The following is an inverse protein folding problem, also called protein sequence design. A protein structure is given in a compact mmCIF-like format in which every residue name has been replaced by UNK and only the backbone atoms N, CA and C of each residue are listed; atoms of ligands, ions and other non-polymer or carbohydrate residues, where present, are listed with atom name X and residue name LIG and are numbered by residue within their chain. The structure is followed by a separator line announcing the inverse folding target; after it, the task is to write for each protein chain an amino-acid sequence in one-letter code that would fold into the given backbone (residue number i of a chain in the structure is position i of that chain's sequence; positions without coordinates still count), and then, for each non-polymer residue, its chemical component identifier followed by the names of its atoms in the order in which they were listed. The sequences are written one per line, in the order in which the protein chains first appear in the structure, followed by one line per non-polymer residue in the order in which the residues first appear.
data_IF_720375548250
#
_entry.id   IF_720375548250
#
_cell.length_a   1.000
_cell.length_b   1.000
_cell.length_c   1.000
_cell.angle_alpha   90.00
_cell.angle_beta   90.00
_cell.angle_gamma   90.00
#
_symmetry.space_group_name_H-M   'P 1'
#
loop_
_entity.id
_entity.type
_entity.pdbx_description
1 polymer ?
#
# COMPACT_ATOMS: atom_id res chain seq x y z
N UNK A 1 62.88 -34.81 -19.59
CA UNK A 1 61.67 -35.67 -18.67
C UNK A 1 61.10 -34.86 -17.61
N UNK A 2 62.65 -34.81 -16.92
CA UNK A 2 62.13 -34.00 -15.57
C UNK A 2 61.65 -32.72 -15.15
N UNK A 3 61.53 -31.67 -16.11
CA UNK A 3 61.27 -31.02 -16.56
C UNK A 3 60.23 -30.44 -16.95
N UNK A 4 59.45 -31.40 -17.91
CA UNK A 4 58.36 -31.39 -18.46
C UNK A 4 57.16 -32.16 -17.29
N UNK A 5 57.91 -33.05 -16.42
CA UNK A 5 56.91 -33.76 -15.61
C UNK A 5 56.60 -32.52 -14.32
N UNK A 6 57.75 -30.83 -14.19
CA UNK A 6 57.10 -30.24 -13.42
C UNK A 6 56.26 -29.31 -13.77
N UNK A 7 56.15 -29.17 -15.36
CA UNK A 7 55.39 -27.54 -15.86
C UNK A 7 54.29 -28.26 -15.79
N UNK A 8 54.02 -29.97 -15.65
CA UNK A 8 52.44 -30.36 -16.19
C UNK A 8 51.68 -30.30 -14.71
N UNK A 9 52.64 -30.81 -13.12
CA UNK A 9 52.29 -30.85 -12.26
C UNK A 9 52.12 -29.34 -12.17
N UNK A 10 52.66 -28.37 -12.24
CA UNK A 10 52.69 -26.39 -12.22
C UNK A 10 50.77 -26.27 -12.85
N UNK A 11 51.09 -26.88 -13.92
CA UNK A 11 49.55 -26.53 -14.62
C UNK A 11 48.31 -26.88 -14.11
N UNK A 12 48.53 -28.64 -13.52
CA UNK A 12 47.81 -29.16 -13.13
C UNK A 12 47.00 -28.77 -11.77
N UNK A 13 48.28 -28.13 -10.80
CA UNK A 13 47.77 -27.33 -9.77
C UNK A 13 47.25 -25.87 -10.10
N UNK A 14 47.41 -25.04 -11.08
CA UNK A 14 46.61 -23.92 -11.46
C UNK A 14 45.30 -23.95 -12.03
N UNK A 15 45.01 -25.25 -12.45
CA UNK A 15 43.91 -25.65 -13.32
C UNK A 15 42.88 -25.51 -11.75
N UNK A 16 43.26 -26.67 -11.03
CA UNK A 16 42.57 -26.68 -9.62
C UNK A 16 42.33 -25.67 -8.87
N UNK A 17 43.62 -24.57 -9.17
CA UNK A 17 42.85 -23.44 -8.26
C UNK A 17 41.96 -22.54 -9.01
N UNK A 18 42.01 -22.61 -10.02
CA UNK A 18 41.21 -21.70 -11.05
C UNK A 18 39.94 -22.35 -10.97
N UNK A 19 39.29 -23.61 -11.17
CA UNK A 19 38.06 -24.56 -10.48
C UNK A 19 38.01 -24.03 -8.98
N UNK A 20 38.49 -23.93 -8.45
CA UNK A 20 38.13 -23.54 -7.04
C UNK A 20 37.62 -21.57 -7.17
N UNK A 21 38.58 -21.57 -7.52
CA UNK A 21 37.92 -19.92 -7.41
C UNK A 21 37.08 -19.53 -8.57
N UNK A 22 36.67 -20.58 -9.68
CA UNK A 22 34.75 -20.39 -9.85
C UNK A 22 33.70 -21.13 -8.95
N UNK A 23 34.31 -22.09 -8.49
CA UNK A 23 33.39 -22.29 -7.11
C UNK A 23 33.02 -21.30 -6.17
N UNK A 24 34.23 -20.43 -5.68
CA UNK A 24 33.85 -19.60 -4.44
C UNK A 24 32.96 -18.27 -5.30
N UNK A 25 33.30 -17.93 -6.44
CA UNK A 25 32.47 -17.07 -7.22
C UNK A 25 31.03 -17.22 -7.05
N UNK A 26 30.53 -18.44 -7.74
CA UNK A 26 28.86 -19.60 -7.61
C UNK A 26 28.87 -19.57 -6.32
N UNK A 27 29.23 -19.82 -5.42
CA UNK A 27 28.69 -19.78 -3.30
C UNK A 27 28.23 -18.09 -3.81
N UNK A 28 29.49 -17.42 -3.77
CA UNK A 28 28.93 -15.58 -3.51
C UNK A 28 27.75 -15.61 -4.32
N UNK A 29 27.65 -15.84 -6.08
CA UNK A 29 26.22 -15.60 -6.32
C UNK A 29 25.14 -16.29 -5.68
N UNK A 30 25.14 -17.41 -5.17
CA UNK A 30 24.15 -18.36 -4.82
C UNK A 30 23.64 -17.45 -3.03
N UNK A 31 24.86 -17.17 -2.74
CA UNK A 31 24.36 -16.16 -1.31
C UNK A 31 24.04 -14.98 -1.61
N UNK A 32 23.90 -14.02 -2.68
CA UNK A 32 23.29 -12.85 -3.25
C UNK A 32 21.89 -13.63 -3.25
N UNK A 33 21.75 -14.33 -4.23
CA UNK A 33 21.02 -14.69 -4.65
C UNK A 33 19.32 -15.09 -3.64
N UNK A 34 20.14 -15.88 -2.41
CA UNK A 34 19.26 -16.63 -1.26
C UNK A 34 19.00 -15.12 -0.71
N UNK A 35 19.94 -14.45 -0.39
CA UNK A 35 19.60 -13.09 0.26
C UNK A 35 18.20 -11.96 -0.20
N UNK A 36 18.33 -12.03 -1.71
CA UNK A 36 17.07 -11.43 -2.25
C UNK A 36 15.56 -12.14 -2.03
N UNK A 37 15.85 -13.09 -2.53
CA UNK A 37 14.48 -14.08 -2.47
C UNK A 37 14.05 -14.50 -0.35
N UNK A 38 15.58 -14.20 0.38
CA UNK A 38 14.46 -13.96 1.63
C UNK A 38 13.91 -12.68 1.71
N UNK A 39 14.63 -11.62 1.48
CA UNK A 39 14.15 -10.23 1.46
C UNK A 39 12.43 -10.52 0.88
N UNK A 40 12.24 -11.17 -0.08
CA UNK A 40 10.78 -11.64 -1.14
C UNK A 40 10.01 -11.47 -0.48
N UNK A 41 10.20 -12.56 0.33
CA UNK A 41 9.29 -13.58 1.09
C UNK A 41 8.95 -12.93 2.79
N UNK A 42 9.99 -12.31 3.35
CA UNK A 42 9.96 -10.68 4.41
C UNK A 42 8.55 -9.77 3.77
N UNK A 43 8.76 -9.80 2.61
CA UNK A 43 8.05 -8.28 2.19
C UNK A 43 6.42 -9.10 1.66
N UNK A 44 6.60 -10.09 1.25
CA UNK A 44 5.36 -10.93 1.34
C UNK A 44 4.45 -11.15 2.82
N UNK A 45 5.30 -11.51 2.95
CA UNK A 45 4.89 -11.89 4.96
C UNK A 45 4.32 -10.89 5.46
N UNK A 46 4.72 -9.59 5.54
CA UNK A 46 4.67 -8.24 6.14
C UNK A 46 3.37 -7.96 5.13
N UNK A 47 3.09 -8.32 3.80
CA UNK A 47 2.11 -7.86 2.89
C UNK A 47 0.71 -8.83 3.86
N UNK A 48 0.75 -9.93 3.74
CA UNK A 48 0.11 -11.35 4.48
C UNK A 48 -0.95 -10.28 6.01
N UNK A 49 0.10 -9.90 6.85
CA UNK A 49 0.23 -9.34 7.67
C UNK A 49 -0.66 -8.25 7.75
N UNK A 50 -0.42 -7.18 6.90
CA UNK A 50 -0.94 -6.24 6.73
C UNK A 50 -2.17 -6.03 6.29
N UNK A 51 -2.93 -6.87 5.01
CA UNK A 51 -3.60 -7.45 4.97
C UNK A 51 -4.67 -7.99 5.76
N UNK A 52 -4.00 -8.72 6.66
CA UNK A 52 -4.87 -9.16 7.87
C UNK A 52 -4.94 -8.07 8.78
N UNK A 53 -4.31 -7.30 9.11
CA UNK A 53 -4.86 -6.33 10.03
C UNK A 53 -5.25 -5.06 9.18
N UNK A 54 -5.58 -4.93 8.00
CA UNK A 54 -6.71 -4.28 7.43
C UNK A 54 -7.72 -4.95 7.84
N UNK A 55 -7.88 -6.10 7.38
CA UNK A 55 -8.96 -7.52 7.36
C UNK A 55 -9.54 -6.96 8.84
N UNK A 56 -8.54 -6.97 10.01
CA UNK A 56 -9.18 -7.13 11.17
C UNK A 56 -9.61 -5.67 11.79
N UNK A 57 -8.90 -4.44 10.96
CA UNK A 57 -9.17 -3.08 11.14
C UNK A 57 -10.42 -2.63 10.46
N UNK A 58 -10.71 -2.90 9.22
CA UNK A 58 -11.96 -2.90 8.54
C UNK A 58 -13.15 -3.68 9.33
N UNK A 59 -12.88 -4.65 10.88
CA UNK A 59 -13.59 -5.27 11.18
C UNK A 59 -13.50 -4.82 12.92
N UNK A 60 -13.33 -3.62 13.18
CA UNK A 60 -13.49 -3.08 14.41
C UNK A 60 -15.02 -3.25 14.84
N UNK A 61 -15.37 -4.16 15.57
CA UNK A 61 -17.06 -4.54 15.84
C UNK A 61 -17.49 -5.41 14.50
N UNK A 62 -17.33 -5.60 13.77
CA UNK A 62 -17.83 -6.54 12.53
C UNK A 62 -18.64 -5.55 11.45
N UNK A 63 -18.54 -4.33 11.17
CA UNK A 63 -18.77 -3.11 10.43
C UNK A 63 -17.77 -2.22 9.74
N UNK A 64 -17.82 -2.87 8.31
CA UNK A 64 -17.00 -1.28 7.01
C UNK A 64 -17.83 -0.26 6.96
N UNK A 65 -17.12 0.31 7.85
CA UNK A 65 -17.17 2.22 7.55
C UNK A 65 -16.56 2.62 6.78
N UNK A 66 -17.40 4.50 5.91
CA UNK A 66 -16.65 5.09 5.69
C UNK A 66 -14.90 5.43 5.80
N UNK A 67 -14.76 5.42 7.15
CA UNK A 67 -13.11 5.60 7.27
C UNK A 67 -12.56 4.17 7.12
N UNK A 68 -13.28 3.12 7.44
CA UNK A 68 -12.71 1.99 7.10
C UNK A 68 -12.06 1.61 5.23
N UNK A 69 -13.23 2.03 4.76
CA UNK A 69 -12.78 2.42 3.67
C UNK A 69 -11.48 3.19 2.77
N UNK A 70 -11.46 4.49 3.23
CA UNK A 70 -10.25 5.38 3.53
C UNK A 70 -9.18 4.70 4.08
N UNK A 71 -9.37 3.82 5.29
CA UNK A 71 -7.85 2.91 5.64
C UNK A 71 -7.26 2.10 4.89
N UNK A 72 -8.65 1.27 4.64
CA UNK A 72 -8.25 0.56 3.28
C UNK A 72 -7.26 0.43 2.07
N UNK A 73 -7.86 1.83 1.85
CA UNK A 73 -7.26 2.20 0.71
C UNK A 73 -5.69 2.78 0.78
N UNK A 74 -5.50 3.57 2.03
CA UNK A 74 -4.26 3.95 2.55
C UNK A 74 -3.48 2.73 2.62
N UNK A 75 -3.71 1.38 3.22
CA UNK A 75 -3.11 0.35 3.08
C UNK A 75 -2.66 -0.37 2.57
N UNK A 76 -3.46 -0.20 1.14
CA UNK A 76 -3.57 -1.05 -0.55
C UNK A 76 -2.07 -0.12 -0.98
N UNK A 77 -2.55 1.62 -0.92
CA UNK A 77 -1.26 2.25 -1.30
C UNK A 77 0.30 1.97 -0.56
N UNK A 78 -0.37 1.91 0.55
CA UNK A 78 1.07 1.39 1.81
C UNK A 78 1.88 0.57 0.91
N UNK A 79 1.06 -0.51 0.62
CA UNK A 79 1.64 -2.48 -0.11
C UNK A 79 1.87 -1.94 -0.88
N UNK A 80 1.88 -1.29 -2.06
CA UNK A 80 2.26 -1.27 -3.49
C UNK A 80 3.34 0.05 -3.37
N UNK A 81 2.93 1.35 -2.96
CA UNK A 81 4.21 2.66 -2.54
C UNK A 81 4.88 2.81 -1.15
N UNK A 82 5.29 1.81 -0.20
CA UNK A 82 6.20 1.65 0.89
C UNK A 82 7.01 2.88 0.68
N UNK A 83 8.26 2.74 -0.08
CA UNK A 83 9.35 3.58 -0.10
C UNK A 83 8.81 4.87 -0.22
N UNK A 84 7.57 5.02 -1.16
CA UNK A 84 7.48 6.58 -2.02
C UNK A 84 6.83 7.23 -0.59
N UNK A 85 6.09 6.68 0.24
CA UNK A 85 5.53 6.86 1.30
C UNK A 85 5.96 7.24 2.30
N UNK A 86 6.91 6.84 2.85
CA UNK A 86 8.35 6.53 3.72
C UNK A 86 8.24 7.77 3.59
N UNK A 87 8.89 8.54 2.51
CA UNK A 87 9.16 9.82 2.77
C UNK A 87 8.11 10.88 2.70
N UNK A 88 6.93 10.95 2.07
CA UNK A 88 5.94 11.68 2.39
C UNK A 88 5.34 11.65 3.57
N UNK A 89 5.53 10.73 4.68
CA UNK A 89 4.70 10.32 5.58
C UNK A 89 6.36 10.83 7.07
N UNK A 90 7.35 11.78 6.93
CA UNK A 90 8.06 12.19 7.40
C UNK A 90 7.51 13.77 8.52
N UNK A 91 6.54 13.86 7.86
CA UNK A 91 5.65 15.08 8.40
C UNK A 91 5.10 15.05 9.97
N UNK A 92 5.47 15.92 10.47
CA UNK A 92 4.87 15.79 11.87
C UNK A 92 3.32 16.14 12.29
N UNK A 93 2.91 16.58 11.23
CA UNK A 93 1.67 16.62 10.99
C UNK A 93 0.24 15.98 10.46
N UNK A 94 -0.31 15.81 11.19
CA UNK A 94 -1.13 14.10 10.54
C UNK A 94 -1.94 14.41 9.37
N UNK A 95 -2.73 15.86 9.39
CA UNK A 95 -3.31 16.48 8.00
C UNK A 95 -2.30 16.08 6.94
N UNK A 96 -1.48 16.90 7.04
CA UNK A 96 -0.32 17.15 5.91
C UNK A 96 -0.13 16.08 5.09
N UNK A 97 0.39 15.08 6.40
CA UNK A 97 1.05 13.40 6.83
C UNK A 97 -0.78 12.43 5.36
N UNK A 98 -2.05 12.56 5.82
CA UNK A 98 -2.93 12.28 5.40
C UNK A 98 -3.23 12.82 3.57
N UNK A 99 -2.53 14.29 3.91
CA UNK A 99 -2.50 14.45 2.76
C UNK A 99 -1.77 14.29 1.26
N UNK A 100 -0.52 14.19 1.62
CA UNK A 100 1.09 13.63 1.15
C UNK A 100 0.69 12.48 0.77
N UNK A 101 -0.04 11.10 1.08
CA UNK A 101 -0.38 9.74 0.85
C UNK A 101 -1.54 9.84 0.10
N UNK A 102 -2.76 10.68 0.30
CA UNK A 102 -3.84 10.89 -0.67
C UNK A 102 -3.57 11.76 -2.34
N UNK A 103 -2.51 12.67 -2.27
CA UNK A 103 -2.11 13.14 -3.43
C UNK A 103 -0.90 11.68 -4.42
N UNK A 104 0.02 11.00 -3.68
CA UNK A 104 0.39 9.79 -4.38
C UNK A 104 -0.34 8.62 -4.67
N UNK A 105 -1.70 8.30 -4.16
CA UNK A 105 -2.55 7.72 -4.57
C UNK A 105 -3.37 8.07 -5.20
N UNK A 106 -3.60 9.28 -5.64
CA UNK A 106 -4.53 9.98 -6.54
C UNK A 106 -3.50 10.51 -7.86
N UNK A 107 -1.86 10.38 -8.13
CA UNK A 107 -1.22 10.37 -8.81
C UNK A 107 -0.67 8.89 -9.53
N UNK A 108 -0.93 7.58 -8.89
CA UNK A 108 -0.83 6.55 -9.01
C UNK A 108 -2.68 5.90 -9.78
N UNK A 109 -3.14 6.60 -9.43
CA UNK A 109 -4.84 6.41 -10.20
C UNK A 109 -5.77 7.72 -10.57
N UNK A 110 -5.20 7.96 -11.55
CA UNK A 110 -5.89 9.01 -12.08
C UNK A 110 -7.29 8.97 -12.98
N UNK A 111 -7.61 7.51 -13.06
CA UNK A 111 -9.04 7.11 -13.01
C UNK A 111 -9.51 7.72 -11.57
N UNK A 112 -8.98 7.12 -10.75
CA UNK A 112 -10.05 7.73 -9.50
C UNK A 112 -9.71 9.23 -9.13
N UNK A 113 -8.90 10.01 -9.74
CA UNK A 113 -8.87 11.57 -9.77
C UNK A 113 -9.87 12.01 -11.00
N UNK A 114 -10.09 11.61 -11.60
CA UNK A 114 -11.16 11.64 -13.02
C UNK A 114 -12.70 11.72 -11.78
N UNK A 115 -12.70 10.48 -11.70
CA UNK A 115 -13.88 10.14 -11.09
C UNK A 115 -14.63 11.57 -9.90
N UNK A 116 -13.26 11.40 -8.95
CA UNK A 116 -13.63 12.62 -7.87
C UNK A 116 -14.13 13.69 -8.57
N UNK A 117 -13.16 13.66 -9.13
CA UNK A 117 -13.52 15.72 -10.13
C UNK A 117 -14.75 15.67 -10.60
N UNK A 118 -15.52 14.69 -11.22
CA UNK A 118 -16.66 14.55 -12.01
C UNK A 118 -17.87 14.58 -10.96
N UNK A 119 -17.44 14.22 -9.95
CA UNK A 119 -18.64 13.61 -9.05
C UNK A 119 -18.67 14.97 -7.71
N UNK A 120 -17.66 15.63 -7.92
CA UNK A 120 -16.79 16.80 -6.49
C UNK A 120 -17.07 18.05 -7.04
N UNK A 121 -17.19 19.32 -6.56
CA UNK A 121 -16.86 20.23 -7.19
C UNK A 121 -14.89 20.47 -6.53
N UNK A 122 -14.73 19.41 -6.46
CA UNK A 122 -13.37 19.72 -5.95
C UNK A 122 -12.24 19.78 -6.67
N UNK A 123 -11.20 20.71 -6.63
CA UNK A 123 -9.90 21.11 -8.21
C UNK A 123 -8.52 20.39 -8.11
N UNK A 124 -7.99 19.78 -8.76
CA UNK A 124 -7.63 18.90 -8.72
C UNK A 124 -6.00 19.40 -7.97
N UNK A 125 -5.79 20.36 -7.86
CA UNK A 125 -4.62 20.74 -6.68
C UNK A 125 -5.77 20.51 -5.49
N UNK A 126 -6.77 20.39 -4.89
CA UNK A 126 -7.48 20.35 -3.43
C UNK A 126 -7.79 19.01 -3.05
N UNK A 127 -8.00 18.01 -4.16
CA UNK A 127 -8.47 16.93 -3.99
C UNK A 127 -7.86 16.06 -3.00
N UNK A 128 -6.73 16.02 -2.47
CA UNK A 128 -5.53 15.11 -1.89
C UNK A 128 -6.34 16.05 -0.21
N UNK A 129 -6.11 17.57 -0.09
CA UNK A 129 -6.55 17.98 1.17
C UNK A 129 -7.50 18.16 1.58
N UNK A 130 -8.39 17.81 0.85
CA UNK A 130 -10.04 17.81 1.00
C UNK A 130 -10.60 16.03 0.72
N UNK A 131 -9.84 15.25 0.96
CA UNK A 131 -9.68 13.47 1.41
C UNK A 131 -8.80 13.78 2.78
N UNK A 132 -7.88 14.22 2.68
CA UNK A 132 -7.40 13.89 4.02
C UNK A 132 -8.62 14.30 5.26
N UNK A 133 -8.83 16.11 4.98
CA UNK A 133 -10.10 16.89 5.91
C UNK A 133 -11.07 15.54 6.07
N UNK A 134 -11.38 15.13 5.11
CA UNK A 134 -12.30 13.78 4.93
C UNK A 134 -12.23 12.88 5.60
N UNK A 135 -10.76 12.58 6.07
CA UNK A 135 -10.39 11.72 6.92
C UNK A 135 -10.22 11.12 8.40
N UNK A 136 -10.26 12.82 8.46
CA UNK A 136 -10.11 13.48 9.75
C UNK A 136 -10.99 14.04 10.16
N UNK A 137 -12.35 14.36 9.51
CA UNK A 137 -13.55 14.36 10.01
C UNK A 137 -14.49 12.90 10.18
N UNK A 138 -13.86 11.66 9.70
CA UNK A 138 -14.23 10.59 9.80
C UNK A 138 -14.05 10.08 11.68
N UNK A 139 -12.76 10.66 11.25
CA UNK A 139 -11.97 9.69 12.58
C UNK A 139 -13.04 10.36 13.95
N UNK A 140 -13.68 11.46 13.89
CA UNK A 140 -14.41 11.70 15.15
C UNK A 140 -15.57 10.94 15.40
N UNK A 141 -15.85 10.00 14.23
CA UNK A 141 -17.22 9.29 13.78
C UNK A 141 -17.89 8.01 14.05
N UNK A 142 -16.70 7.17 14.28
CA UNK A 142 -16.03 5.85 14.08
C UNK A 142 -17.08 5.13 14.96
N UNK A 143 -18.10 5.30 15.61
CA UNK A 143 -18.73 5.10 16.98
C UNK A 143 -20.63 5.48 16.42
N UNK A 144 -21.04 5.76 15.62
CA UNK A 144 -21.71 6.48 15.76
C UNK A 144 -22.86 5.02 15.03
N UNK A 145 -24.66 5.44 15.53
CA UNK A 145 -25.55 4.80 14.51
C UNK A 145 -25.55 4.72 13.05
N UNK A 146 -24.87 4.88 12.47
CA UNK A 146 -24.89 5.27 11.05
C UNK A 146 -24.21 3.73 10.18
N UNK A 147 -23.38 2.99 10.93
CA UNK A 147 -22.92 2.15 10.07
C UNK A 147 -23.52 1.14 10.98
N UNK A 148 -24.71 0.33 9.72
CA UNK A 148 -25.49 -1.15 10.10
C UNK A 148 -24.93 -2.10 9.33
N UNK A 149 -24.59 -1.83 8.02
CA UNK A 149 -24.29 -3.01 7.27
C UNK A 149 -22.69 -3.81 7.36
N UNK A 150 -22.73 -5.25 7.84
CA UNK A 150 -21.24 -6.25 8.28
C UNK A 150 -20.95 -6.16 6.48
N UNK A 151 -21.43 -5.73 5.66
CA UNK A 151 -21.00 -6.51 4.24
C UNK A 151 -20.82 -5.18 3.33
N UNK A 152 -21.29 -3.96 3.78
CA UNK A 152 -20.39 -2.72 2.79
C UNK A 152 -20.94 -1.55 3.08
N UNK A 153 -19.99 -0.27 2.92
CA UNK A 153 -19.83 0.79 3.77
C UNK A 153 -21.36 1.62 3.60
N UNK A 154 -22.30 2.16 4.64
CA UNK A 154 -22.98 2.70 4.25
C UNK A 154 -22.40 4.12 4.53
N UNK A 155 -22.75 4.91 3.11
CA UNK A 155 -22.10 6.21 2.81
C UNK A 155 -23.46 6.68 3.59
N UNK A 156 -23.40 7.70 4.66
CA UNK A 156 -24.04 8.40 5.44
C UNK A 156 -24.07 10.26 5.29
N UNK A 157 -25.27 10.50 4.31
CA UNK A 157 -25.78 11.69 3.75
C UNK A 157 -25.41 12.83 4.93
N UNK A 158 -25.61 11.99 6.96
CA UNK A 158 -25.59 13.04 7.70
C UNK A 158 -24.57 13.73 8.04
N UNK A 159 -23.66 12.57 7.48
CA UNK A 159 -21.89 12.72 8.58
C UNK A 159 -21.21 13.69 7.13
N UNK A 160 -21.45 13.56 5.79
CA UNK A 160 -20.48 13.84 5.16
C UNK A 160 -21.56 14.65 4.03
N UNK A 161 -20.83 15.87 3.23
CA UNK A 161 -21.58 16.32 2.46
C UNK A 161 -21.85 15.97 1.05
N UNK A 162 -22.13 16.21 0.02
CA UNK A 162 -22.55 15.74 -1.38
C UNK A 162 -21.23 15.86 -2.28
N UNK A 163 -20.31 16.14 -2.05
CA UNK A 163 -18.95 16.52 -2.57
C UNK A 163 -18.41 15.09 -1.93
N UNK A 164 -18.29 15.14 -0.74
CA UNK A 164 -17.64 14.20 -0.24
C UNK A 164 -18.02 12.74 0.30
N UNK A 165 -19.61 12.67 -0.36
CA UNK A 165 -20.31 11.27 -0.38
C UNK A 165 -20.01 10.74 -2.14
N UNK A 166 -19.87 11.57 -2.74
CA UNK A 166 -19.11 11.45 -4.56
C UNK A 166 -18.44 10.99 -4.13
N UNK A 167 -17.08 11.59 -3.66
CA UNK A 167 -15.53 11.02 -3.15
C UNK A 167 -15.53 9.52 -2.92
N UNK A 168 -16.66 9.62 -1.60
CA UNK A 168 -16.60 8.30 -1.25
C UNK A 168 -16.95 6.87 -2.22
N UNK A 169 -18.18 7.40 -2.90
CA UNK A 169 -18.61 6.57 -4.17
C UNK A 169 -17.25 6.08 -5.31
N UNK A 170 -16.60 7.48 -5.89
CA UNK A 170 -15.87 7.08 -6.41
C UNK A 170 -15.14 5.94 -6.03
N UNK A 171 -13.92 6.36 -4.49
CA UNK A 171 -13.09 5.50 -4.11
C UNK A 171 -13.70 3.91 -3.31
N UNK A 172 -14.64 3.73 -3.51
CA UNK A 172 -15.42 2.28 -3.19
C UNK A 172 -15.66 1.80 -4.58
N UNK A 173 -15.98 2.56 -5.79
CA UNK A 173 -16.14 1.71 -7.30
C UNK A 173 -14.63 1.34 -7.05
N UNK A 174 -13.30 2.29 -7.22
CA UNK A 174 -12.21 1.96 -7.46
C UNK A 174 -11.53 1.11 -7.10
N UNK A 175 -11.66 0.60 -6.24
CA UNK A 175 -11.02 -0.69 -5.00
C UNK A 175 -12.25 -1.39 -5.02
N UNK A 176 -13.61 -1.67 -5.22
CA UNK A 176 -14.14 -2.70 -5.48
C UNK A 176 -14.98 -2.82 -3.69
N UNK A 177 -15.01 -1.98 -3.08
CA UNK A 177 -15.61 -2.26 -1.92
C UNK A 177 -17.34 -1.84 -2.00
N UNK A 178 -17.79 -2.81 -1.64
CA UNK A 178 -19.15 -2.71 -1.83
C UNK A 178 -19.82 -1.15 -0.61
N UNK A 179 -20.75 -0.59 -1.61
CA UNK A 179 -20.82 0.50 -0.81
C UNK A 179 -22.93 0.76 -1.18
N UNK A 180 -23.63 1.83 -0.32
CA UNK A 180 -24.78 1.86 -0.60
C UNK A 180 -25.12 3.53 0.23
N UNK A 181 -25.58 4.17 -0.46
CA UNK A 181 -25.81 5.80 0.07
C UNK A 181 -27.64 5.47 0.96
N UNK A 182 -26.88 5.73 2.07
CA UNK A 182 -28.09 6.01 3.36
C UNK A 182 -28.34 7.35 3.09
N UNK A 183 -30.29 7.54 2.78
CA UNK A 183 -30.80 8.78 2.94
C UNK A 183 -30.56 9.44 4.38
N UNK A 184 -30.50 10.50 4.36
CA UNK A 184 -30.81 11.33 5.95
C UNK A 184 -31.87 10.78 6.60
N UNK A 185 -31.48 10.84 7.93
CA UNK A 185 -32.76 10.32 9.08
C UNK A 185 -33.35 11.62 8.60
N UNK A 186 -35.03 11.68 8.22
CA UNK A 186 -35.96 12.32 8.80
C UNK A 186 -35.94 12.91 10.47
#
# INVERSE_FOLDING_TARGET
EKEISLKEKEISLKEKEISLKDKELENKDLQSALKDALKDKEIEAMRMQLQLHVGISLVVNSKLDMRGALEYVFSEAWTQHATELGQATMKKDHKAKAAAVWSLILDKTPQLAVCIGKNTRWQRADMANQLATLYGHLSSHVHGHYQNSMTQVDIAAELVNPDQAGAMECICDAYNIPYKRCPARE
#
